data_IF_110933698742
#
_entry.id   IF_110933698742
#
_cell.length_a   1.000
_cell.length_b   1.000
_cell.length_c   1.000
_cell.angle_alpha   90.00
_cell.angle_beta   90.00
_cell.angle_gamma   90.00
#
_symmetry.space_group_name_H-M   'P 1'
#
loop_
_entity.id
_entity.type
_entity.pdbx_description
1 polymer ?
#
# COMPACT_ATOMS: atom_id res chain seq x y z
N UNK A 1 -13.41 14.13 1.80
CA UNK A 1 -12.44 12.96 2.69
C UNK A 1 -10.76 12.86 2.20
N UNK A 2 -9.46 13.18 2.17
CA UNK A 2 -8.89 12.46 1.49
C UNK A 2 -8.80 11.42 1.33
N UNK A 3 -8.42 10.76 -0.14
CA UNK A 3 -8.39 9.85 -1.08
C UNK A 3 -7.19 9.80 -1.61
N UNK A 4 -5.96 8.88 -0.72
CA UNK A 4 -4.30 8.97 -1.36
C UNK A 4 -4.43 8.70 -2.78
N UNK A 5 -4.99 7.28 -2.92
CA UNK A 5 -5.00 6.73 -3.98
C UNK A 5 -5.78 7.87 -5.39
N UNK A 6 -6.52 8.44 -5.39
CA UNK A 6 -7.26 9.51 -6.09
C UNK A 6 -6.06 10.51 -6.27
N UNK A 7 -5.49 10.87 -5.31
CA UNK A 7 -4.89 12.12 -5.24
C UNK A 7 -3.30 11.31 -6.30
N UNK A 8 -2.79 10.13 -6.17
CA UNK A 8 -1.75 10.01 -6.66
C UNK A 8 -1.58 10.07 -7.82
N UNK A 9 -2.93 9.10 -8.38
CA UNK A 9 -3.49 9.09 -9.36
C UNK A 9 -3.84 10.35 -10.20
N UNK A 10 -3.96 11.53 -9.55
CA UNK A 10 -4.03 13.16 -10.07
C UNK A 10 -2.58 13.60 -10.57
N UNK A 11 -1.41 13.45 -9.60
CA UNK A 11 -0.34 13.10 -10.31
C UNK A 11 0.43 12.78 -10.71
N UNK A 12 0.82 11.28 -10.92
CA UNK A 12 0.78 10.57 -12.13
C UNK A 12 0.88 10.52 -13.35
N UNK A 13 -0.84 11.61 -13.55
CA UNK A 13 -1.48 12.17 -14.76
C UNK A 13 -0.77 12.75 -15.42
N UNK A 14 -0.66 14.45 -14.13
CA UNK A 14 0.17 15.29 -14.73
C UNK A 14 1.53 15.08 -15.46
N UNK A 15 2.19 13.99 -14.72
CA UNK A 15 3.61 13.42 -15.00
C UNK A 15 3.51 12.72 -16.34
N UNK A 16 2.49 12.26 -16.88
CA UNK A 16 1.91 11.77 -18.48
C UNK A 16 2.04 9.88 -17.98
N UNK A 17 2.23 9.73 -16.77
CA UNK A 17 2.07 8.38 -16.33
C UNK A 17 0.32 7.72 -16.62
N UNK A 18 0.89 6.11 -16.96
CA UNK A 18 -0.37 5.26 -17.14
C UNK A 18 -1.09 5.23 -15.81
N UNK A 19 -2.41 5.41 -15.80
CA UNK A 19 -3.32 5.50 -14.40
C UNK A 19 -4.35 4.22 -14.86
N UNK A 20 -4.60 4.02 -16.10
CA UNK A 20 -6.16 3.58 -16.55
C UNK A 20 -6.67 2.00 -16.38
N UNK A 21 -5.98 1.57 -15.37
CA UNK A 21 -6.02 0.61 -14.92
C UNK A 21 -5.19 -0.83 -15.88
N UNK A 22 -4.13 -0.50 -16.51
CA UNK A 22 -3.30 -1.25 -17.12
C UNK A 22 -2.35 -1.57 -16.82
N UNK A 23 -1.68 -2.83 -16.84
CA UNK A 23 -0.42 -3.22 -16.09
C UNK A 23 0.48 -2.04 -17.05
N UNK A 24 1.34 -1.75 -16.33
CA UNK A 24 3.10 -0.56 -17.54
C UNK A 24 3.95 -0.69 -16.52
N UNK A 25 4.76 -2.02 -17.30
CA UNK A 25 5.78 -2.78 -16.94
C UNK A 25 7.11 -2.00 -16.62
N UNK A 26 7.46 -0.94 -17.58
CA UNK A 26 8.10 -0.37 -17.05
C UNK A 26 8.25 0.73 -15.79
N UNK A 27 6.64 1.41 -15.93
CA UNK A 27 6.93 2.61 -15.12
C UNK A 27 6.46 1.70 -13.63
N UNK A 28 6.17 0.54 -13.76
CA UNK A 28 6.03 -0.49 -12.51
C UNK A 28 7.32 -0.99 -11.97
N UNK A 29 8.45 -1.00 -12.93
CA UNK A 29 9.84 -0.94 -12.62
C UNK A 29 10.36 0.45 -11.82
N UNK A 30 10.19 1.39 -12.39
CA UNK A 30 10.30 2.47 -11.97
C UNK A 30 9.71 2.64 -10.63
N UNK A 31 8.74 2.47 -10.30
CA UNK A 31 8.67 2.59 -8.89
C UNK A 31 8.72 1.79 -7.92
N UNK A 32 9.34 0.20 -8.23
CA UNK A 32 9.79 -0.55 -7.48
C UNK A 32 11.19 0.19 -7.12
N UNK A 33 12.67 0.69 -8.03
CA UNK A 33 13.14 1.28 -7.79
C UNK A 33 13.27 2.34 -6.74
N UNK A 34 12.00 3.41 -6.78
CA UNK A 34 11.80 4.27 -6.17
C UNK A 34 11.33 3.75 -4.76
N UNK A 35 10.63 2.84 -4.62
CA UNK A 35 10.53 2.14 -3.41
C UNK A 35 11.96 1.96 -2.57
N UNK A 36 12.41 1.25 -2.98
CA UNK A 36 13.79 0.73 -2.87
C UNK A 36 14.55 2.00 -2.27
N UNK A 37 14.74 3.47 -2.88
CA UNK A 37 15.52 4.24 -2.86
C UNK A 37 14.43 4.65 -1.16
N UNK A 38 12.89 4.86 -1.32
CA UNK A 38 12.49 5.55 0.17
C UNK A 38 12.47 4.95 0.89
N UNK A 39 12.77 3.66 0.88
CA UNK A 39 13.50 2.64 2.09
C UNK A 39 14.93 3.10 2.85
N UNK A 40 15.61 3.39 1.79
CA UNK A 40 17.18 4.18 2.17
C UNK A 40 17.31 4.77 3.07
N UNK A 41 16.36 6.40 2.19
CA UNK A 41 16.18 7.19 2.94
C UNK A 41 15.72 6.91 4.39
N UNK A 42 14.64 6.58 4.52
CA UNK A 42 14.08 6.39 5.92
C UNK A 42 14.89 5.36 7.00
N UNK A 43 16.41 4.58 6.47
CA UNK A 43 17.47 4.18 7.37
C UNK A 43 18.11 5.44 7.33
N UNK A 44 18.62 6.12 6.57
CA UNK A 44 19.17 7.13 6.98
C UNK A 44 19.32 8.46 7.36
N UNK A 45 17.43 8.34 7.53
CA UNK A 45 17.19 9.77 8.39
C UNK A 45 16.73 8.81 10.08
N UNK A 46 16.52 7.79 10.44
CA UNK A 46 16.46 6.94 11.25
C UNK A 46 18.11 7.01 12.18
N UNK A 47 18.92 6.77 11.17
CA UNK A 47 20.78 6.67 11.65
C UNK A 47 21.27 7.82 12.20
N UNK A 48 20.47 8.83 11.52
CA UNK A 48 20.83 10.26 11.57
C UNK A 48 20.28 10.73 13.11
N UNK A 49 19.17 10.55 13.31
CA UNK A 49 17.68 10.84 14.44
C UNK A 49 17.04 11.70 14.06
N UNK A 50 16.81 11.95 12.50
CA UNK A 50 16.25 13.26 12.19
C UNK A 50 14.69 12.91 12.03
N UNK A 51 14.02 13.39 12.92
CA UNK A 51 12.49 12.98 12.91
C UNK A 51 11.19 13.45 11.57
N UNK A 52 12.35 14.77 10.93
CA UNK A 52 11.24 15.65 9.85
C UNK A 52 11.80 14.36 8.73
N UNK A 53 12.82 14.07 9.03
CA UNK A 53 13.09 13.60 7.16
C UNK A 53 12.49 11.96 7.49
N UNK A 54 12.50 11.18 8.62
CA UNK A 54 12.01 10.38 8.30
C UNK A 54 10.68 10.14 8.78
N UNK A 55 9.93 11.06 8.74
CA UNK A 55 8.29 11.47 8.63
C UNK A 55 8.06 11.57 7.19
N UNK A 56 9.67 12.45 6.19
CA UNK A 56 9.24 13.01 5.14
C UNK A 56 9.19 11.01 4.30
N UNK A 57 10.45 10.12 4.36
CA UNK A 57 10.53 9.62 3.75
C UNK A 57 9.43 8.28 3.89
N UNK A 58 8.57 8.22 5.54
CA UNK A 58 7.49 7.57 5.50
C UNK A 58 5.96 7.68 4.63
N UNK A 59 6.12 8.91 4.39
CA UNK A 59 4.86 9.84 3.70
C UNK A 59 5.44 8.75 1.89
N UNK A 60 6.67 9.18 1.39
CA UNK A 60 7.21 8.59 0.19
C UNK A 60 7.01 7.77 -0.01
N UNK A 61 7.19 6.63 0.87
CA UNK A 61 6.88 5.40 0.60
C UNK A 61 5.55 5.20 0.36
N UNK A 62 4.50 6.19 0.85
CA UNK A 62 3.53 5.87 0.64
C UNK A 62 2.78 6.10 -0.83
N UNK A 63 3.35 7.31 -0.76
CA UNK A 63 3.07 7.54 -2.81
C UNK A 63 4.05 6.72 -3.53
N UNK A 64 4.77 5.94 -3.44
CA UNK A 64 5.64 5.55 -4.57
C UNK A 64 5.08 3.88 -4.62
N UNK A 65 4.41 3.62 -3.16
CA UNK A 65 3.97 2.06 -3.29
C UNK A 65 2.86 2.51 -4.21
N UNK A 66 1.84 3.43 -3.77
CA UNK A 66 0.84 3.46 -4.28
C UNK A 66 0.66 3.66 -5.77
N UNK A 67 1.97 4.88 -6.26
CA UNK A 67 2.36 4.70 -7.80
C UNK A 67 2.73 3.44 -8.11
N UNK A 68 3.05 2.50 -7.89
CA UNK A 68 3.75 1.00 -7.63
C UNK A 68 1.71 0.43 -8.17
N UNK A 69 1.33 0.37 -7.22
CA UNK A 69 -0.30 0.07 -7.23
C UNK A 69 -1.11 0.58 -8.86
N UNK A 70 -0.60 1.60 -9.08
CA UNK A 70 -1.41 2.16 -10.24
C UNK A 70 -1.03 1.60 -11.19
N UNK A 71 0.25 1.07 -11.26
CA UNK A 71 1.69 1.01 -12.48
C UNK A 71 1.25 -0.62 -12.95
N UNK A 72 0.55 -1.44 -11.67
CA UNK A 72 0.64 -2.65 -11.66
C UNK A 72 -0.80 -2.99 -12.27
N UNK A 73 -1.85 -1.76 -12.62
CA UNK A 73 -3.21 -1.76 -13.21
C UNK A 73 -4.10 -2.06 -12.34
N UNK A 74 -3.90 -2.48 -10.83
CA UNK A 74 -4.91 -2.79 -10.01
C UNK A 74 -5.35 -1.56 -9.19
N UNK A 75 -6.71 -1.94 -8.89
CA UNK A 75 -7.92 -1.60 -7.89
C UNK A 75 -7.28 -0.89 -6.36
N UNK A 76 -5.94 -0.03 -6.61
CA UNK A 76 -5.49 0.34 -5.31
C UNK A 76 -6.32 0.63 -4.01
N UNK A 77 -7.79 0.62 -4.47
CA UNK A 77 -8.72 1.91 -3.72
C UNK A 77 -9.51 0.44 -3.03
N UNK A 78 -9.95 -0.36 -3.78
CA UNK A 78 -10.56 -1.79 -3.40
C UNK A 78 -9.98 -2.67 -2.53
N UNK A 79 -8.17 -3.06 -3.14
CA UNK A 79 -7.39 -3.90 -2.40
C UNK A 79 -7.20 -3.47 -1.15
N UNK A 80 -7.16 -1.81 -0.82
CA UNK A 80 -7.21 -1.28 0.77
C UNK A 80 -8.10 -1.59 1.11
N UNK A 81 -9.25 -1.99 0.60
CA UNK A 81 -10.24 -1.90 1.76
C UNK A 81 -10.80 -3.09 1.92
N UNK A 82 -10.73 -4.01 1.08
CA UNK A 82 -10.44 -5.39 1.53
C UNK A 82 -9.70 -5.80 2.74
N UNK A 83 -7.54 -5.35 2.68
CA UNK A 83 -6.84 -5.40 3.37
C UNK A 83 -7.35 -4.99 4.79
N UNK A 84 -7.84 -3.76 4.56
CA UNK A 84 -8.63 -2.87 5.78
C UNK A 84 -9.71 -3.84 6.57
N UNK A 85 -10.54 -4.33 5.90
CA UNK A 85 -11.89 -4.99 6.49
C UNK A 85 -11.83 -6.25 7.17
N UNK A 86 -10.27 -7.08 6.64
CA UNK A 86 -10.29 -8.48 7.25
C UNK A 86 -8.80 -8.09 8.50
N UNK A 87 -8.52 -6.56 8.52
CA UNK A 87 -7.30 -6.30 9.34
C UNK A 87 -8.30 -5.71 10.68
N UNK A 88 -9.64 -5.14 10.65
CA UNK A 88 -10.68 -5.08 11.64
C UNK A 88 -11.52 -5.81 11.72
N UNK A 89 -11.58 -7.47 11.34
CA UNK A 89 -11.81 -8.15 11.84
C UNK A 89 -11.35 -8.62 12.69
N UNK A 90 -10.03 -8.44 12.98
CA UNK A 90 -9.09 -9.15 14.10
C UNK A 90 -9.42 -8.60 15.74
N UNK A 91 -10.39 -7.13 15.36
CA UNK A 91 -10.74 -6.95 16.90
C UNK A 91 -11.75 -7.72 17.00
N UNK A 92 -11.15 -8.17 18.46
CA UNK A 92 -12.41 -8.54 19.20
C UNK A 92 -13.62 -7.62 19.81
N UNK A 93 -15.08 -8.02 18.97
CA UNK A 93 -15.93 -7.03 19.22
C UNK A 93 -15.98 -6.85 20.84
N UNK A 94 -15.69 -7.44 21.87
CA UNK A 94 -16.20 -7.89 23.25
C UNK A 94 -15.21 -6.44 24.13
N UNK A 95 -13.48 -7.00 23.78
CA UNK A 95 -12.82 -6.13 24.41
C UNK A 95 -12.22 -5.12 23.44
N UNK A 96 -12.68 -4.65 22.73
CA UNK A 96 -12.11 -3.95 21.17
C UNK A 96 -10.30 -4.12 21.23
N UNK A 97 -9.78 -5.34 21.10
CA UNK A 97 -8.38 -5.55 21.17
C UNK A 97 -8.49 -6.32 20.29
N UNK A 98 -7.32 -6.33 19.55
CA UNK A 98 -6.83 -7.68 18.87
C UNK A 98 -6.00 -8.94 19.57
N UNK A 99 -5.85 -10.12 19.31
CA UNK A 99 -5.00 -11.27 20.18
C UNK A 99 -3.84 -10.84 19.57
N UNK A 100 -2.65 -10.85 20.47
CA UNK A 100 -1.05 -10.95 20.18
C UNK A 100 -0.80 -11.77 20.33
N UNK A 101 0.34 -12.55 20.23
CA UNK A 101 1.45 -13.47 20.54
C UNK A 101 2.82 -12.10 21.66
N UNK A 102 3.44 -12.49 22.24
CA UNK A 102 4.53 -12.25 22.58
C UNK A 102 5.74 -11.27 22.34
N UNK A 103 5.56 -12.01 21.05
CA UNK A 103 6.21 -10.84 19.89
C UNK A 103 5.69 -9.78 19.42
N UNK A 104 4.37 -9.21 19.79
CA UNK A 104 3.34 -8.16 19.31
C UNK A 104 2.80 -8.81 18.28
N UNK A 105 3.04 -9.74 17.74
CA UNK A 105 2.35 -10.24 16.55
C UNK A 105 0.69 -10.43 16.69
N UNK A 106 -0.15 -9.83 15.54
CA UNK A 106 -1.36 -10.03 15.86
C UNK A 106 -2.05 -11.18 15.20
N UNK A 107 -2.74 -12.14 15.87
CA UNK A 107 -2.89 -13.24 15.59
C UNK A 107 -4.42 -13.17 14.73
N UNK A 108 -4.71 -14.81 14.20
CA UNK A 108 -6.31 -14.33 13.52
C UNK A 108 -7.08 -15.01 13.96
N UNK A 109 -8.11 -14.64 14.39
CA UNK A 109 -9.28 -15.29 15.23
C UNK A 109 -9.83 -16.44 14.37
N UNK A 110 -10.82 -16.86 15.48
CA UNK A 110 -11.60 -18.15 15.21
C UNK A 110 -12.54 -17.97 13.75
N UNK A 111 -12.15 -18.36 12.57
CA UNK A 111 -13.16 -17.86 12.07
C UNK A 111 -12.70 -17.24 10.60
N UNK A 112 -11.51 -16.66 10.76
CA UNK A 112 -10.83 -15.74 10.07
C UNK A 112 -10.92 -16.17 8.78
N UNK A 113 -11.07 -15.16 7.36
CA UNK A 113 -10.42 -15.83 6.29
C UNK A 113 -9.48 -14.05 5.76
N UNK A 114 -8.70 -14.59 4.73
CA UNK A 114 -7.69 -13.93 4.22
C UNK A 114 -7.93 -12.92 3.23
N UNK A 115 -7.52 -11.59 3.04
CA UNK A 115 -8.25 -10.90 2.23
C UNK A 115 -8.07 -11.77 0.72
N UNK A 116 -9.21 -11.34 0.08
CA UNK A 116 -9.59 -11.82 -1.34
C UNK A 116 -9.00 -10.76 -2.32
N UNK A 117 -7.85 -10.80 -2.75
CA UNK A 117 -7.24 -9.67 -3.51
C UNK A 117 -7.67 -9.77 -4.81
N UNK A 118 -7.72 -11.06 -5.30
CA UNK A 118 -7.10 -11.81 -7.08
C UNK A 118 -8.38 -10.47 -7.88
N UNK A 119 -9.64 -10.44 -7.09
CA UNK A 119 -11.04 -9.43 -7.71
C UNK A 119 -10.61 -7.88 -8.03
N UNK A 120 -9.16 -7.36 -7.38
CA UNK A 120 -8.62 -5.89 -7.39
C UNK A 120 -7.17 -6.24 -8.43
N UNK A 121 -6.98 -7.48 -8.54
CA UNK A 121 -6.29 -7.62 -9.94
C UNK A 121 -7.41 -7.53 -11.78
N UNK A 122 -6.90 -6.31 -12.23
CA UNK A 122 -7.17 -6.04 -13.82
C UNK A 122 -6.77 -7.57 -14.52
N UNK A 123 -6.81 -8.60 -14.61
CA UNK A 123 -6.86 -10.01 -15.16
C UNK A 123 -6.90 -9.88 -16.30
N UNK A 124 -7.75 -8.92 -17.23
CA UNK A 124 -7.85 -8.50 -18.63
C UNK A 124 -7.17 -8.36 -19.51
N UNK A 125 -5.82 -8.97 -19.44
CA UNK A 125 -5.67 -9.38 -20.97
C UNK A 125 -4.08 -10.27 -21.39
N UNK A 126 -4.11 -11.60 -21.00
CA UNK A 126 -3.44 -11.96 -22.42
C UNK A 126 -3.76 -13.11 -22.88
N UNK A 127 -4.53 -11.79 -24.31
CA UNK A 127 -5.16 -12.07 -25.68
C UNK A 127 -4.14 -11.79 -26.99
#
# INVERSE_FOLDING_TARGET
MVNPFADQRLFMNACDQTTDGKPDEEQYALYRNLIAEEVQELNDAVANDDRVEQLDALIDILVVTIGAIHSMGADAEGAWNEVLKTNLSKIDETTGKVIKREDGKVLKPEGWEPPNLVEFLNTKNKS
#
